data_IF_670286865725
#
_entry.id   IF_670286865725
#
_cell.length_a   1.000
_cell.length_b   1.000
_cell.length_c   1.000
_cell.angle_alpha   90.00
_cell.angle_beta   90.00
_cell.angle_gamma   90.00
#
_symmetry.space_group_name_H-M   'P 1'
#
loop_
_entity.id
_entity.type
_entity.pdbx_description
1 polymer ?
#
# COMPACT_ATOMS: atom_id res chain seq x y z
N UNK A 1 -26.29 -23.45 -3.20
CA UNK A 1 -26.72 -22.80 -1.90
C UNK A 1 -26.56 -21.32 -2.19
N UNK A 2 -27.62 -20.11 -2.52
CA UNK A 2 -27.33 -19.58 -3.18
C UNK A 2 -27.46 -17.97 -2.20
N UNK A 3 -26.05 -17.27 -1.74
CA UNK A 3 -26.26 -16.48 -0.89
C UNK A 3 -26.89 -14.99 -0.76
N UNK A 4 -28.27 -15.22 0.26
CA UNK A 4 -29.06 -13.98 -0.27
C UNK A 4 -28.49 -12.66 1.01
N UNK A 5 -28.10 -11.43 0.51
CA UNK A 5 -27.80 -10.54 1.25
C UNK A 5 -28.45 -10.54 2.35
N UNK A 6 -28.35 -10.37 4.00
CA UNK A 6 -29.11 -9.97 4.74
C UNK A 6 -29.08 -8.11 5.11
N UNK A 7 -30.13 -7.44 5.90
CA UNK A 7 -29.82 -5.97 5.72
C UNK A 7 -28.59 -5.92 6.40
N UNK A 8 -28.35 -6.32 7.37
CA UNK A 8 -27.18 -6.33 8.22
C UNK A 8 -25.85 -6.03 7.32
N UNK A 9 -25.65 -7.05 6.20
CA UNK A 9 -24.80 -7.30 5.88
C UNK A 9 -24.57 -5.72 4.53
N UNK A 10 -25.82 -5.58 4.10
CA UNK A 10 -25.91 -4.28 2.93
C UNK A 10 -25.47 -3.05 3.64
N UNK A 11 -25.77 -3.00 5.00
CA UNK A 11 -25.41 -1.86 6.24
C UNK A 11 -23.80 -1.68 6.31
N UNK A 12 -23.19 -3.00 6.66
CA UNK A 12 -21.80 -3.46 6.96
C UNK A 12 -20.91 -2.48 5.41
N UNK A 13 -21.49 -3.07 4.25
CA UNK A 13 -20.75 -2.67 2.88
C UNK A 13 -20.86 -1.50 2.61
N UNK A 14 -21.79 -0.73 3.21
CA UNK A 14 -22.23 0.78 2.80
C UNK A 14 -21.43 1.85 4.02
N UNK A 15 -21.06 1.31 5.25
CA UNK A 15 -20.04 1.76 5.72
C UNK A 15 -18.64 1.72 5.45
N UNK A 16 -18.58 0.44 4.73
CA UNK A 16 -17.14 0.00 4.38
C UNK A 16 -17.00 1.26 2.96
N UNK A 17 -17.74 1.45 1.85
CA UNK A 17 -18.04 2.02 0.87
C UNK A 17 -17.77 3.47 1.61
N UNK A 18 -18.72 3.78 2.03
CA UNK A 18 -18.30 5.42 3.04
C UNK A 18 -17.16 5.66 3.74
N UNK A 19 -16.57 4.51 4.22
CA UNK A 19 -15.00 4.63 4.64
C UNK A 19 -13.86 4.93 3.66
N UNK A 20 -14.68 3.82 2.35
CA UNK A 20 -13.19 4.12 0.95
C UNK A 20 -13.44 5.57 0.75
N UNK A 21 -14.60 6.41 0.71
CA UNK A 21 -14.60 8.00 0.27
C UNK A 21 -14.31 8.67 0.72
N UNK A 22 -14.01 8.59 2.26
CA UNK A 22 -13.32 9.41 3.26
C UNK A 22 -11.99 9.16 3.27
N UNK A 23 -11.87 8.06 2.91
CA UNK A 23 -10.01 7.48 3.04
C UNK A 23 -10.31 8.62 1.69
N UNK A 24 -10.06 8.25 0.23
CA UNK A 24 -9.83 9.07 -1.36
C UNK A 24 -9.74 10.58 -0.90
N UNK A 25 -10.56 10.96 -0.38
CA UNK A 25 -10.55 12.53 0.06
C UNK A 25 -9.83 12.91 0.86
N UNK A 26 -9.37 12.17 1.21
CA UNK A 26 -7.88 12.57 2.55
C UNK A 26 -6.61 12.16 1.56
N UNK A 27 -6.51 11.12 1.14
CA UNK A 27 -4.95 10.65 0.59
C UNK A 27 -4.55 11.87 -0.58
N UNK A 28 -3.22 12.22 -0.97
CA UNK A 28 -3.07 13.08 -1.92
C UNK A 28 -3.11 12.23 -3.52
N UNK A 29 -2.58 11.10 -3.64
CA UNK A 29 -3.09 9.95 -4.26
C UNK A 29 -3.65 9.10 -4.20
N UNK A 30 -4.32 9.20 -5.59
CA UNK A 30 -5.54 8.17 -5.35
C UNK A 30 -4.60 6.34 -5.49
N UNK A 31 -5.36 5.18 -5.02
CA UNK A 31 -5.43 4.06 -5.31
C UNK A 31 -5.81 3.75 -6.66
N UNK A 32 -4.81 3.07 -7.32
CA UNK A 32 -5.36 2.12 -8.89
C UNK A 32 -6.95 1.18 -8.55
N UNK A 33 -6.77 0.42 -7.36
CA UNK A 33 -7.98 -0.37 -7.15
C UNK A 33 -8.34 -0.34 -5.42
N UNK A 34 -9.43 -0.38 -5.07
CA UNK A 34 -10.47 -0.09 -3.93
C UNK A 34 -10.86 -1.19 -4.05
N UNK A 35 -10.87 -2.29 -3.23
CA UNK A 35 -11.23 -3.77 -2.78
C UNK A 35 -11.89 -3.75 -1.58
N UNK A 36 -13.15 -4.20 -1.21
CA UNK A 36 -13.82 -4.38 -0.25
C UNK A 36 -13.79 -5.81 0.27
N UNK A 37 -12.77 -5.97 1.40
CA UNK A 37 -12.95 -7.80 1.39
C UNK A 37 -13.77 -8.08 2.76
N UNK A 38 -14.29 -9.35 3.09
CA UNK A 38 -14.47 -9.69 4.06
C UNK A 38 -14.12 -10.41 4.94
N UNK A 39 -13.94 -9.45 6.24
CA UNK A 39 -13.44 -9.42 7.49
C UNK A 39 -13.92 -11.08 7.92
N UNK A 40 -13.27 -12.28 8.52
CA UNK A 40 -13.90 -12.89 8.98
C UNK A 40 -14.55 -13.16 10.14
N UNK A 41 -14.42 -11.77 10.73
CA UNK A 41 -15.65 -11.37 12.43
C UNK A 41 -17.04 -11.32 11.66
N UNK A 42 -17.15 -11.44 10.38
CA UNK A 42 -18.41 -10.89 9.99
C UNK A 42 -18.69 -9.34 9.88
N UNK A 43 -17.81 -8.47 9.69
CA UNK A 43 -18.16 -6.79 8.70
C UNK A 43 -16.96 -6.97 7.69
N UNK A 44 -16.64 -6.01 6.81
CA UNK A 44 -16.25 -5.60 5.96
C UNK A 44 -14.48 -4.76 5.99
N UNK A 45 -13.78 -5.63 5.37
CA UNK A 45 -12.11 -4.60 5.29
C UNK A 45 -12.15 -3.26 4.21
N UNK A 46 -11.25 -2.75 3.76
CA UNK A 46 -10.78 -2.09 2.73
C UNK A 46 -9.16 -2.34 2.31
N UNK A 47 -9.32 -2.60 0.78
CA UNK A 47 -7.96 -2.67 0.48
C UNK A 47 -7.55 -1.97 -0.83
N UNK A 48 -6.52 -0.79 -0.34
CA UNK A 48 -6.44 0.03 -1.64
C UNK A 48 -4.66 -0.54 -2.10
N UNK A 49 -5.21 -0.63 -3.58
CA UNK A 49 -3.71 -0.87 -4.21
C UNK A 49 -3.15 0.27 -4.77
N UNK A 50 -1.69 0.40 -4.57
CA UNK A 50 -1.13 1.15 -5.27
C UNK A 50 -0.60 0.85 -6.05
N UNK A 51 -0.08 -0.02 -7.46
CA UNK A 51 0.44 -0.28 -8.38
C UNK A 51 1.81 0.35 -8.44
N UNK A 52 2.88 -0.39 -8.20
CA UNK A 52 4.17 -0.10 -7.88
C UNK A 52 4.33 1.14 -7.27
N UNK A 53 3.49 1.48 -6.33
CA UNK A 53 3.48 2.86 -5.79
C UNK A 53 3.64 3.23 -4.41
N UNK A 54 4.67 2.36 -3.28
CA UNK A 54 5.17 2.01 -2.55
C UNK A 54 5.37 3.57 -1.82
N UNK A 55 5.96 4.69 -2.32
CA UNK A 55 5.58 6.37 -1.64
C UNK A 55 4.23 6.74 -1.75
N UNK A 56 3.15 6.47 -2.21
CA UNK A 56 1.51 6.38 -2.34
C UNK A 56 1.44 5.30 -0.91
N UNK A 57 1.67 4.52 -0.74
CA UNK A 57 1.54 3.53 0.62
C UNK A 57 2.14 4.46 1.69
N UNK A 58 3.45 5.09 1.82
CA UNK A 58 4.00 5.96 2.50
C UNK A 58 3.48 7.38 2.84
N UNK A 59 2.76 7.67 1.85
CA UNK A 59 1.59 9.11 2.17
C UNK A 59 0.54 8.69 2.84
N UNK A 60 -0.14 7.81 2.43
CA UNK A 60 -1.09 7.26 3.57
C UNK A 60 -0.87 6.67 4.62
N UNK A 61 0.30 6.29 4.92
CA UNK A 61 0.63 5.77 5.95
C UNK A 61 1.06 7.10 6.82
N UNK A 62 1.17 8.23 6.70
CA UNK A 62 1.78 9.68 7.06
C UNK A 62 0.19 9.89 7.56
N UNK A 63 -0.86 10.12 6.17
CA UNK A 63 -1.96 11.13 6.67
C UNK A 63 -2.49 10.10 7.47
N UNK A 64 -2.40 8.88 7.81
CA UNK A 64 -3.43 8.55 9.23
C UNK A 64 -2.48 7.85 10.46
N UNK A 65 -1.52 8.52 10.32
CA UNK A 65 -0.74 8.15 11.82
C UNK A 65 -0.36 6.82 11.87
N UNK A 66 0.20 5.95 10.87
CA UNK A 66 0.11 4.34 11.33
C UNK A 66 1.74 4.35 10.70
N UNK A 67 2.16 2.94 10.36
CA UNK A 67 3.63 2.79 10.23
C UNK A 67 3.41 1.84 8.59
N UNK A 68 4.89 1.74 7.79
CA UNK A 68 4.83 1.18 6.96
C UNK A 68 5.39 0.37 7.26
N UNK A 69 5.06 -0.93 6.85
CA UNK A 69 6.01 -2.71 6.66
C UNK A 69 6.37 -2.28 5.30
N UNK A 70 7.74 -2.89 4.92
CA UNK A 70 8.24 -3.79 3.50
C UNK A 70 8.83 -4.96 3.96
N UNK A 71 8.42 -6.04 3.12
CA UNK A 71 8.98 -7.22 2.76
C UNK A 71 9.60 -7.67 1.58
N UNK A 72 9.57 -9.02 1.52
CA UNK A 72 9.82 -9.90 0.01
C UNK A 72 8.47 -10.07 0.02
N UNK A 73 8.01 -10.58 -1.77
CA UNK A 73 6.82 -11.27 -1.96
C UNK A 73 6.53 -12.39 -1.95
N UNK A 74 6.64 -13.32 -0.92
CA UNK A 74 7.13 -14.54 -0.69
C UNK A 74 7.65 -14.82 -1.16
N UNK A 75 8.27 -16.03 -1.86
CA UNK A 75 9.43 -16.77 -2.54
C UNK A 75 10.34 -15.83 -3.48
N UNK A 76 9.26 -14.69 -3.98
CA UNK A 76 9.96 -13.92 -5.13
C UNK A 76 10.84 -12.36 -3.92
N UNK A 77 11.86 -12.77 -4.02
CA UNK A 77 12.67 -11.76 -3.38
C UNK A 77 13.08 -10.76 -4.42
N UNK A 78 12.83 -10.47 -5.76
CA UNK A 78 13.19 -9.75 -6.48
C UNK A 78 12.13 -8.61 -6.89
N UNK A 79 10.94 -8.54 -6.09
CA UNK A 79 9.61 -8.08 -5.65
C UNK A 79 9.42 -8.09 -4.18
N UNK A 80 9.32 -6.41 -3.39
CA UNK A 80 9.30 -5.91 -2.05
C UNK A 80 7.71 -5.40 -2.78
N UNK A 81 6.95 -5.83 -1.33
CA UNK A 81 5.72 -5.95 -1.05
C UNK A 81 5.93 -4.75 0.21
N UNK A 82 5.19 -4.00 0.08
CA UNK A 82 5.12 -2.70 0.49
C UNK A 82 3.96 -2.42 1.50
N UNK A 83 3.31 -2.27 2.73
CA UNK A 83 2.03 -2.13 3.54
C UNK A 83 2.09 -1.32 4.57
N UNK A 84 0.52 -0.80 4.93
CA UNK A 84 0.15 0.48 5.80
C UNK A 84 -1.08 -0.71 6.30
N UNK A 85 -1.39 -0.33 7.46
CA UNK A 85 -2.87 -0.49 8.23
C UNK A 85 -3.01 0.64 9.21
N UNK A 86 -4.31 1.27 8.79
CA UNK A 86 -5.36 1.88 9.58
C UNK A 86 -6.64 1.25 9.91
N UNK A 87 -7.08 1.93 10.91
CA UNK A 87 -8.15 1.97 11.04
C UNK A 87 -9.63 3.23 10.73
N UNK A 88 -10.44 3.21 9.62
CA UNK A 88 -11.11 4.74 9.52
C UNK A 88 -12.75 4.34 10.26
N UNK A 89 -13.09 5.09 10.52
CA UNK A 89 -14.30 4.60 11.45
C UNK A 89 -14.62 3.28 11.67
N UNK A 90 -13.96 2.79 12.07
CA UNK A 90 -14.06 1.35 12.63
C UNK A 90 -14.14 0.32 11.68
N UNK A 91 -13.93 0.47 10.41
CA UNK A 91 -13.01 0.01 8.78
C UNK A 91 -12.01 -0.10 9.26
N UNK A 92 -11.34 -1.56 9.31
CA UNK A 92 -9.78 -2.05 8.71
C UNK A 92 -9.36 -1.60 7.31
N UNK A 93 -8.53 -0.66 7.48
CA UNK A 93 -7.80 -0.53 5.92
C UNK A 93 -6.55 -0.78 5.74
N UNK A 94 -6.79 -1.90 4.68
CA UNK A 94 -4.61 -1.92 4.36
C UNK A 94 -4.45 -1.39 2.79
N UNK A 95 -3.53 -0.31 3.06
CA UNK A 95 -3.15 0.11 1.73
C UNK A 95 -1.43 -0.38 1.30
N UNK A 96 -1.54 -0.80 0.36
CA UNK A 96 -0.45 -1.47 0.08
C UNK A 96 -0.03 -1.76 -1.41
N UNK A 97 1.55 -1.61 -1.79
CA UNK A 97 1.98 -1.88 -3.16
C UNK A 97 2.78 -3.13 -3.30
N UNK A 98 3.22 -3.29 -4.31
CA UNK A 98 3.95 -4.69 -5.11
C UNK A 98 5.01 -3.80 -6.62
N UNK A 99 6.51 -3.32 -5.73
CA UNK A 99 7.02 -2.96 -6.49
C UNK A 99 8.07 -4.01 -7.17
N UNK A 100 8.49 -3.91 -8.28
CA UNK A 100 9.87 -5.08 -9.02
C UNK A 100 11.19 -4.58 -8.63
N UNK A 101 11.32 -4.33 -7.57
CA UNK A 101 12.76 -3.49 -6.80
C UNK A 101 12.80 -4.75 -5.61
N UNK A 102 14.20 -5.45 -5.41
CA UNK A 102 14.43 -6.18 -5.02
C UNK A 102 15.02 -5.80 -3.31
N UNK A 103 13.97 -6.91 -2.50
CA UNK A 103 14.43 -6.55 -0.99
C UNK A 103 15.38 -6.86 -0.71
N UNK A 104 16.71 -5.32 -0.67
CA UNK A 104 17.73 -5.59 0.07
C UNK A 104 17.53 -5.45 1.47
N UNK A 105 17.81 -6.58 1.96
CA UNK A 105 18.01 -7.22 3.45
C UNK A 105 18.65 -5.96 4.34
N UNK A 106 18.50 -4.80 5.23
CA UNK A 106 19.27 -4.27 5.66
C UNK A 106 18.99 -2.67 5.47
N UNK A 107 18.61 -2.09 5.05
CA UNK A 107 18.01 -0.77 4.05
C UNK A 107 17.02 -0.08 5.80
N UNK A 108 17.72 -0.05 6.90
CA UNK A 108 16.83 0.11 7.96
C UNK A 108 16.93 2.06 8.42
N UNK A 109 17.76 2.78 8.06
CA UNK A 109 17.78 3.95 8.19
C UNK A 109 17.72 4.96 7.13
N UNK A 110 17.85 4.87 6.02
CA UNK A 110 18.16 6.02 4.45
C UNK A 110 16.12 6.36 3.96
N UNK A 111 15.66 4.98 3.98
CA UNK A 111 14.07 4.90 3.38
C UNK A 111 13.40 5.66 4.24
N UNK A 112 13.44 5.95 5.77
CA UNK A 112 12.89 6.39 6.70
C UNK A 112 12.58 8.05 6.66
N UNK A 113 13.75 8.16 5.98
CA UNK A 113 13.95 9.72 6.06
C UNK A 113 13.20 10.25 4.26
N UNK A 114 12.89 9.49 3.58
CA UNK A 114 12.27 9.50 2.47
C UNK A 114 11.12 9.41 1.92
N UNK A 115 10.31 8.67 2.86
CA UNK A 115 8.91 8.52 2.80
C UNK A 115 8.18 9.54 3.87
N UNK A 116 8.99 9.55 4.56
CA UNK A 116 8.67 11.28 5.79
C UNK A 116 8.79 12.55 4.41
N UNK A 117 8.73 12.96 3.55
CA UNK A 117 9.45 14.12 3.39
C UNK A 117 8.98 14.48 2.15
N UNK A 118 7.57 15.34 2.22
CA UNK A 118 6.68 15.50 1.36
C UNK A 118 6.58 15.94 0.29
N UNK A 119 8.42 16.52 -0.08
CA UNK A 119 8.86 17.62 -0.74
C UNK A 119 9.10 17.07 -2.26
N UNK A 120 9.77 15.82 -2.43
CA UNK A 120 10.40 14.91 -3.15
C UNK A 120 9.25 14.34 -4.26
N UNK A 121 8.79 14.40 -5.54
CA UNK A 121 8.31 12.96 -6.19
C UNK A 121 9.13 12.48 -6.44
N UNK A 122 8.90 10.84 -6.32
CA UNK A 122 9.50 9.90 -6.27
C UNK A 122 10.04 8.93 -7.08
N UNK A 123 9.77 9.60 -8.54
CA UNK A 123 10.37 9.66 -10.04
C UNK A 123 10.84 11.04 -10.81
N UNK A 124 12.42 11.10 -10.25
CA UNK A 124 13.29 11.28 -10.82
C UNK A 124 14.38 9.90 -11.47
N UNK A 125 14.27 9.59 -12.41
CA UNK A 125 14.85 8.05 -12.42
C UNK A 125 16.23 7.90 -12.11
N UNK A 126 16.37 6.87 -10.97
CA UNK A 126 17.95 6.22 -10.24
C UNK A 126 18.06 4.74 -11.37
N UNK A 127 17.75 5.48 -12.87
CA UNK A 127 18.78 4.31 -13.26
C UNK A 127 19.96 3.76 -12.51
N UNK A 128 20.06 3.02 -12.08
CA UNK A 128 21.59 2.81 -11.19
C UNK A 128 22.08 2.21 -12.69
N UNK A 129 23.75 2.74 -12.71
CA UNK A 129 24.45 2.69 -13.83
C UNK A 129 24.40 1.11 -13.76
N UNK A 130 24.57 0.49 -14.97
CA UNK A 130 25.02 -0.90 -15.24
C UNK A 130 26.54 -0.74 -15.32
N UNK A 131 27.17 -1.50 -14.26
CA UNK A 131 28.75 -1.45 -14.30
C UNK A 131 28.94 -2.15 -15.63
N UNK A 132 29.91 -1.21 -16.39
CA UNK A 132 30.46 -1.90 -17.51
C UNK A 132 31.64 -2.40 -17.19
N UNK A 133 31.48 -3.30 -16.92
CA UNK A 133 33.18 -4.55 -17.04
C UNK A 133 33.78 -4.25 -18.17
N UNK A 134 35.30 -3.35 -17.93
CA UNK A 134 35.85 -2.69 -19.16
C UNK A 134 36.78 -4.21 -19.77
N UNK A 135 36.90 -4.63 -20.94
CA UNK A 135 36.98 -5.03 -22.25
C UNK A 135 38.70 -4.62 -21.97
N UNK A 136 39.82 -5.83 -21.35
CA UNK A 136 40.95 -5.47 -21.81
C UNK A 136 41.56 -5.32 -23.20
N UNK A 137 42.56 -4.39 -23.24
CA UNK A 137 42.86 -4.92 -24.84
C UNK A 137 43.66 -5.97 -25.58
#
# INVERSE_FOLDING_TARGET
MTYEPTDKDRSALMRALAAAEQVAARIPHLPRDIKTAWDYRGGYSLDLYFHRGSANVGSFAHEFGVEVTAHPHGDNVEKTFTEAHAVVDGIAVRAWSLDDTVFLEGLTAEWKHQLNDPAEPPYAGACLPVATEAVPA
#
